data_IF_070787289117
#
_entry.id   IF_070787289117
#
_cell.length_a   1.000
_cell.length_b   1.000
_cell.length_c   1.000
_cell.angle_alpha   90.00
_cell.angle_beta   90.00
_cell.angle_gamma   90.00
#
_symmetry.space_group_name_H-M   'P 1'
#
loop_
_entity.id
_entity.type
_entity.pdbx_description
1 polymer ?
#
# COMPACT_ATOMS: atom_id res chain seq x y z
N UNK A 1 -17.40 0.16 -1.61
CA UNK A 1 -16.16 0.07 -1.00
C UNK A 1 -15.81 1.34 -0.27
N UNK A 2 -15.39 1.90 0.48
CA UNK A 2 -15.06 2.85 1.27
C UNK A 2 -13.32 2.63 1.84
N UNK A 3 -12.27 3.53 1.65
CA UNK A 3 -11.39 3.47 2.02
C UNK A 3 -11.11 4.79 3.07
N UNK A 4 -10.45 4.37 4.15
CA UNK A 4 -10.27 5.25 5.07
C UNK A 4 -8.80 5.40 5.75
N UNK A 5 -8.23 6.36 6.01
CA UNK A 5 -6.98 6.70 6.63
C UNK A 5 -6.85 6.44 8.21
N UNK A 6 -6.13 5.81 8.59
CA UNK A 6 -5.92 5.69 10.00
C UNK A 6 -4.30 6.21 10.15
N UNK A 7 -3.34 6.92 11.26
CA UNK A 7 -1.86 6.92 11.56
C UNK A 7 -1.88 6.07 11.96
N UNK A 8 -0.08 5.53 12.20
CA UNK A 8 0.44 4.32 12.88
C UNK A 8 0.17 4.03 14.03
N UNK A 9 -0.64 4.89 14.63
CA UNK A 9 -0.40 5.14 16.38
C UNK A 9 -1.65 4.98 17.29
N UNK A 10 -2.33 5.09 15.93
CA UNK A 10 -3.94 5.42 16.13
C UNK A 10 -4.99 3.87 16.92
N UNK A 11 -5.60 3.92 18.05
CA UNK A 11 -5.87 2.57 18.39
C UNK A 11 -6.88 1.98 17.60
N UNK A 12 -7.42 2.67 17.16
CA UNK A 12 -8.71 2.20 15.99
C UNK A 12 -8.14 1.23 15.10
N UNK A 13 -7.20 1.68 14.33
CA UNK A 13 -5.78 0.70 13.56
C UNK A 13 -6.05 -0.28 14.22
N UNK A 14 -5.98 -0.92 15.05
CA UNK A 14 -5.13 -2.26 15.99
C UNK A 14 -6.78 -2.67 15.67
N UNK A 15 -8.07 -2.11 16.04
CA UNK A 15 -9.55 -2.95 16.09
C UNK A 15 -9.52 -3.23 14.31
N UNK A 16 -9.46 -3.04 13.30
CA UNK A 16 -9.48 -2.96 12.55
C UNK A 16 -8.66 -4.05 11.59
N UNK A 17 -7.37 -4.08 12.13
CA UNK A 17 -6.04 -4.83 11.06
C UNK A 17 -5.73 -5.91 12.12
N UNK A 18 -6.06 -6.24 13.51
CA UNK A 18 -5.30 -6.63 14.48
C UNK A 18 -5.73 -8.48 13.94
N UNK A 19 -7.15 -9.08 13.60
CA UNK A 19 -7.13 -10.52 12.74
C UNK A 19 -6.17 -10.38 11.98
N UNK A 20 -6.32 -9.83 11.04
CA UNK A 20 -5.46 -10.04 9.78
C UNK A 20 -4.23 -9.95 9.82
N UNK A 21 -3.73 -8.75 10.58
CA UNK A 21 -2.24 -9.40 10.96
C UNK A 21 -1.45 -10.23 11.26
N UNK A 22 -2.42 -10.93 12.20
CA UNK A 22 -1.90 -12.08 13.29
C UNK A 22 -2.41 -13.45 12.30
N UNK A 23 -3.15 -13.21 11.50
CA UNK A 23 -3.45 -14.52 10.99
C UNK A 23 -2.41 -15.20 10.18
N UNK A 24 -2.19 -16.56 10.32
CA UNK A 24 -1.12 -17.33 9.55
C UNK A 24 -1.43 -17.36 8.10
N UNK A 25 -2.49 -16.89 7.65
CA UNK A 25 -2.28 -17.33 6.04
C UNK A 25 -2.34 -16.12 5.63
N UNK A 26 -2.58 -14.61 5.90
CA UNK A 26 -2.24 -13.21 6.07
C UNK A 26 -1.07 -13.29 5.97
N UNK A 27 -0.10 -13.76 6.87
CA UNK A 27 1.14 -13.95 7.22
C UNK A 27 2.04 -14.77 5.75
N UNK A 28 1.61 -15.70 5.86
CA UNK A 28 2.31 -16.51 4.24
C UNK A 28 1.79 -15.95 3.23
N UNK A 29 0.45 -15.12 3.09
CA UNK A 29 0.33 -13.85 1.65
C UNK A 29 1.51 -12.83 1.74
N UNK A 30 1.78 -12.66 2.88
CA UNK A 30 3.15 -11.26 2.77
C UNK A 30 4.64 -12.11 3.12
N UNK A 31 4.52 -13.22 2.69
CA UNK A 31 6.05 -14.45 3.08
C UNK A 31 6.16 -14.30 3.94
N UNK A 32 5.53 -14.84 5.18
CA UNK A 32 5.75 -14.67 6.45
C UNK A 32 6.17 -13.51 7.20
N UNK A 33 6.44 -12.18 6.43
CA UNK A 33 6.99 -11.20 7.02
C UNK A 33 5.94 -10.79 7.92
N UNK A 34 6.05 -9.84 9.20
CA UNK A 34 5.31 -9.36 10.12
C UNK A 34 5.17 -8.25 9.26
N UNK A 35 3.46 -7.50 9.55
CA UNK A 35 3.48 -6.46 9.43
C UNK A 35 4.02 -5.16 10.21
N UNK A 36 4.55 -3.83 9.82
CA UNK A 36 4.80 -3.43 10.80
C UNK A 36 4.63 -1.95 10.76
N UNK A 37 4.07 -1.00 12.29
CA UNK A 37 3.82 0.37 12.07
C UNK A 37 4.57 0.85 13.39
N UNK A 38 4.70 2.11 12.32
CA UNK A 38 5.32 3.14 13.47
C UNK A 38 4.53 4.55 13.41
N UNK A 39 5.07 5.79 14.04
CA UNK A 39 4.42 7.10 14.10
C UNK A 39 4.67 7.91 12.78
N UNK A 40 5.91 7.08 12.02
CA UNK A 40 5.68 7.80 10.54
C UNK A 40 4.93 6.95 9.75
N UNK A 41 4.23 5.81 9.66
CA UNK A 41 2.98 5.06 9.32
C UNK A 41 1.67 5.99 9.22
N UNK A 42 1.12 6.00 8.00
CA UNK A 42 -0.19 6.06 7.84
C UNK A 42 -0.50 4.86 6.93
N UNK A 43 -1.87 4.01 7.73
CA UNK A 43 -2.45 3.21 7.17
C UNK A 43 -3.46 3.80 6.01
N UNK A 44 -3.83 3.11 4.98
CA UNK A 44 -5.33 2.93 4.02
C UNK A 44 -5.96 1.80 4.07
N UNK A 45 -6.69 1.86 4.74
CA UNK A 45 -7.67 0.40 4.90
C UNK A 45 -8.93 0.51 4.20
N UNK A 46 -9.13 -0.47 2.95
CA UNK A 46 -10.63 -0.68 2.59
C UNK A 46 -11.64 -1.64 2.95
N UNK A 47 -12.89 -0.86 3.44
CA UNK A 47 -13.44 -1.49 4.30
C UNK A 47 -14.85 -1.93 3.66
N UNK A 48 -15.80 -3.13 3.29
CA UNK A 48 -16.41 -3.84 2.70
C UNK A 48 -17.25 -4.08 3.82
N UNK A 49 -18.58 -3.93 3.93
CA UNK A 49 -19.50 -4.59 4.99
C UNK A 49 -19.02 -4.28 6.41
N UNK A 50 -18.44 -3.36 6.56
CA UNK A 50 -18.02 -2.85 7.82
C UNK A 50 -16.63 -3.65 8.05
N UNK A 51 -16.21 -4.86 7.21
CA UNK A 51 -14.97 -5.41 7.64
C UNK A 51 -13.61 -4.81 6.51
N UNK A 52 -12.71 -4.81 6.77
CA UNK A 52 -11.30 -5.04 6.48
C UNK A 52 -10.98 -5.68 5.00
N UNK A 53 -11.29 -5.05 3.80
CA UNK A 53 -11.28 -6.23 2.68
C UNK A 53 -9.77 -5.80 2.17
N UNK A 54 -8.92 -4.88 2.60
CA UNK A 54 -7.40 -4.59 2.05
C UNK A 54 -6.80 -3.39 2.85
N UNK A 55 -4.81 -3.65 2.98
CA UNK A 55 -4.68 -2.30 3.65
C UNK A 55 -3.35 -1.62 2.99
N UNK A 56 -2.93 -1.01 3.13
CA UNK A 56 -1.37 -0.71 3.03
C UNK A 56 -1.10 0.53 3.70
N UNK A 57 0.24 0.01 4.69
CA UNK A 57 0.91 0.72 5.13
C UNK A 57 1.73 1.72 4.68
N UNK A 58 1.73 2.64 4.73
CA UNK A 58 2.46 4.03 4.09
C UNK A 58 3.48 4.55 4.91
N UNK A 59 4.77 4.40 4.91
CA UNK A 59 5.65 4.96 5.58
C UNK A 59 6.54 6.47 5.15
N UNK A 60 6.25 7.36 5.86
CA UNK A 60 7.15 8.59 5.20
C UNK A 60 8.77 8.29 5.58
N UNK A 61 9.25 8.81 4.67
CA UNK A 61 10.40 8.49 4.85
C UNK A 61 11.31 9.82 3.80
N UNK A 62 12.50 10.25 4.27
CA UNK A 62 13.55 11.41 3.80
C UNK A 62 13.53 11.68 1.60
N UNK A 63 12.77 10.43 1.20
CA UNK A 63 12.41 10.29 -0.07
C UNK A 63 11.48 10.44 -0.80
N UNK A 64 10.27 10.37 0.16
CA UNK A 64 8.93 10.36 0.13
C UNK A 64 8.14 9.32 0.96
N UNK A 65 7.45 8.40 0.12
CA UNK A 65 6.33 7.74 0.85
C UNK A 65 7.15 6.39 0.27
N UNK A 66 7.27 5.36 1.32
CA UNK A 66 7.70 3.84 1.55
C UNK A 66 6.27 3.16 1.40
N UNK A 67 5.67 2.18 0.46
CA UNK A 67 4.66 1.01 0.65
C UNK A 67 5.49 -0.20 0.68
N UNK A 68 4.98 -0.95 1.27
CA UNK A 68 5.17 -2.30 1.59
C UNK A 68 4.46 -3.36 1.69
N UNK A 69 4.79 -4.26 2.16
CA UNK A 69 3.50 -5.55 3.42
C UNK A 69 2.24 -5.16 3.44
N UNK A 70 1.56 -5.02 2.33
CA UNK A 70 -0.01 -4.30 2.38
C UNK A 70 -0.59 -5.84 1.64
N UNK A 71 -2.04 -6.19 2.29
CA UNK A 71 -2.41 -7.43 2.05
C UNK A 71 -3.84 -6.80 1.17
N UNK A 72 -4.36 -7.99 0.71
CA UNK A 72 -5.41 -7.74 -0.44
C UNK A 72 -6.39 -9.05 -0.65
N UNK A 73 -7.14 -9.17 0.16
CA UNK A 73 -8.17 -10.14 0.42
C UNK A 73 -8.77 -10.79 -0.72
N UNK A 74 -8.39 -11.67 -1.24
CA UNK A 74 -8.74 -13.00 -2.28
C UNK A 74 -7.52 -12.49 -3.28
N UNK A 75 -6.77 -11.72 -3.04
CA UNK A 75 -5.84 -10.88 -4.60
C UNK A 75 -6.63 -10.41 -5.47
N UNK A 76 -7.56 -9.64 -4.56
CA UNK A 76 -8.97 -8.71 -5.57
C UNK A 76 -8.59 -7.84 -5.97
N UNK A 77 -8.17 -7.93 -7.35
CA UNK A 77 -7.84 -6.05 -8.30
C UNK A 77 -8.64 -4.91 -7.74
N UNK A 78 -9.55 -4.84 -7.76
CA UNK A 78 -10.52 -4.20 -7.20
C UNK A 78 -9.98 -3.37 -6.39
N UNK A 79 -9.97 -4.03 -5.12
CA UNK A 79 -9.89 -3.69 -3.91
C UNK A 79 -8.48 -3.18 -4.09
N UNK A 80 -7.18 -3.67 -4.64
CA UNK A 80 -5.99 -2.90 -5.13
C UNK A 80 -6.00 -1.60 -5.44
N UNK A 81 -6.98 -1.52 -7.01
CA UNK A 81 -6.92 0.21 -7.75
C UNK A 81 -7.84 0.70 -6.36
N UNK A 82 -8.22 0.57 -6.10
CA UNK A 82 -9.75 1.39 -5.28
C UNK A 82 -8.25 2.24 -4.40
N UNK A 83 -7.25 1.42 -3.46
CA UNK A 83 -6.43 1.69 -2.72
C UNK A 83 -5.52 2.74 -3.13
N UNK A 84 -4.79 2.31 -4.69
CA UNK A 84 -3.60 2.84 -5.29
C UNK A 84 -4.57 4.32 -5.84
N UNK A 85 -5.76 4.14 -6.48
CA UNK A 85 -6.37 5.23 -6.66
C UNK A 85 -6.67 6.44 -5.63
N UNK A 86 -6.94 6.28 -3.94
CA UNK A 86 -7.12 6.68 -2.68
C UNK A 86 -5.81 7.21 -2.89
N UNK A 87 -4.54 6.58 -2.56
CA UNK A 87 -3.99 6.85 -1.92
C UNK A 87 -2.69 7.88 -3.04
N UNK A 88 -3.03 7.95 -4.20
CA UNK A 88 -1.94 9.16 -5.19
C UNK A 88 -3.53 9.82 -5.42
N UNK A 89 -4.71 10.40 -5.10
CA UNK A 89 -5.42 10.91 -4.59
C UNK A 89 -5.20 12.70 -3.70
N UNK A 90 -4.61 11.36 -2.27
CA UNK A 90 -4.18 12.47 -1.60
C UNK A 90 -2.97 12.61 -1.33
N UNK A 91 -1.79 12.39 -2.11
CA UNK A 91 -0.02 13.00 -2.13
C UNK A 91 0.06 12.93 -3.33
N UNK A 92 0.95 13.71 -3.56
CA UNK A 92 2.04 14.48 -4.22
C UNK A 92 3.81 14.28 -3.98
N UNK A 93 3.51 13.24 -3.43
CA UNK A 93 4.94 12.91 -2.74
C UNK A 93 5.34 11.57 -3.81
N UNK A 94 6.62 11.35 -4.12
CA UNK A 94 7.23 10.34 -4.64
C UNK A 94 6.94 8.92 -3.64
N UNK A 95 6.25 7.86 -4.72
CA UNK A 95 6.22 6.55 -3.87
C UNK A 95 6.97 5.86 -4.29
N UNK A 96 7.57 4.94 -3.72
CA UNK A 96 8.20 3.94 -3.64
C UNK A 96 7.35 2.61 -3.15
N UNK A 97 7.29 1.24 -3.82
CA UNK A 97 6.52 0.13 -3.62
C UNK A 97 7.44 -0.98 -3.86
N UNK A 98 7.54 -1.87 -2.53
CA UNK A 98 7.91 -3.09 -3.07
C UNK A 98 6.50 -4.08 -3.40
N UNK A 99 6.01 -4.08 -4.99
CA UNK A 99 4.98 -5.09 -5.20
C UNK A 99 5.32 -6.41 -5.26
N UNK A 100 4.06 -7.49 -4.75
CA UNK A 100 4.05 -8.41 -5.12
C UNK A 100 4.09 -8.85 -6.64
N UNK A 101 4.95 -9.43 -7.23
CA UNK A 101 5.16 -9.65 -8.81
C UNK A 101 4.00 -9.71 -9.22
N UNK A 102 2.80 -10.77 -9.32
CA UNK A 102 1.26 -10.48 -9.37
C UNK A 102 0.75 -9.39 -9.28
N UNK A 103 0.77 -8.05 -8.91
CA UNK A 103 0.49 -7.53 -8.64
C UNK A 103 1.38 -5.76 -9.47
N UNK A 104 2.52 -6.40 -10.41
CA UNK A 104 3.36 -5.36 -10.84
C UNK A 104 2.74 -4.57 -12.25
N UNK A 105 1.69 -5.22 -12.50
CA UNK A 105 1.05 -4.81 -13.59
C UNK A 105 0.04 -3.56 -13.35
N UNK A 106 -0.53 -3.93 -12.22
CA UNK A 106 -1.73 -3.01 -11.53
C UNK A 106 -0.73 -1.97 -11.24
N UNK A 107 0.28 -1.86 -10.71
CA UNK A 107 1.04 -0.27 -10.17
C UNK A 107 1.56 -0.04 -11.50
N UNK A 108 1.92 -0.53 -12.44
CA UNK A 108 2.76 0.17 -13.90
C UNK A 108 1.03 0.68 -14.59
N UNK A 109 0.10 -0.15 -14.58
CA UNK A 109 -1.30 0.73 -15.10
C UNK A 109 -1.14 2.40 -14.39
N UNK A 110 -1.20 2.60 -13.07
CA UNK A 110 -1.20 3.55 -12.47
C UNK A 110 0.25 4.13 -12.29
N UNK A 111 1.35 4.17 -13.31
CA UNK A 111 2.45 4.68 -13.38
C UNK A 111 3.86 4.43 -12.73
N UNK A 112 3.68 3.90 -12.02
CA UNK A 112 4.89 3.12 -11.25
C UNK A 112 5.81 2.23 -12.39
N UNK A 113 6.59 2.80 -12.28
CA UNK A 113 8.69 1.87 -12.76
C UNK A 113 9.20 0.91 -12.18
N UNK A 114 9.43 0.05 -12.44
CA UNK A 114 10.39 -0.76 -11.86
C UNK A 114 11.33 -0.40 -11.82
N UNK A 115 11.92 -0.22 -10.75
CA UNK A 115 13.53 0.32 -9.85
C UNK A 115 14.60 -1.04 -10.18
N UNK A 116 13.65 -2.29 -9.20
CA UNK A 116 14.77 -3.07 -9.16
C UNK A 116 13.69 -4.37 -8.94
N UNK A 117 14.68 -5.71 -9.38
CA UNK A 117 13.39 -6.90 -9.34
C UNK A 117 14.19 -7.91 -8.01
N UNK A 118 13.25 -8.32 -7.56
CA UNK A 118 13.41 -9.34 -6.36
C UNK A 118 12.74 -10.59 -6.46
N UNK A 119 13.62 -11.20 -6.09
CA UNK A 119 12.74 -13.11 -6.55
C UNK A 119 11.07 -12.91 -6.55
N UNK A 120 10.36 -12.26 -5.33
CA UNK A 120 9.24 -12.13 -4.79
C UNK A 120 8.66 -11.02 -4.87
N UNK A 121 9.36 -9.79 -5.30
CA UNK A 121 8.64 -8.54 -5.17
C UNK A 121 9.41 -7.93 -6.47
N UNK A 122 9.34 -6.42 -6.80
CA UNK A 122 9.41 -5.70 -7.79
C UNK A 122 9.39 -4.49 -6.78
N UNK A 123 10.65 -4.20 -6.63
CA UNK A 123 10.42 -2.33 -6.17
C UNK A 123 10.45 -1.53 -7.52
N UNK A 124 9.07 -0.40 -7.58
CA UNK A 124 8.73 0.08 -8.47
C UNK A 124 8.40 1.29 -7.98
N UNK A 125 8.34 3.00 -8.50
CA UNK A 125 8.79 4.14 -8.31
C UNK A 125 7.71 5.22 -9.05
N UNK A 126 7.03 5.74 -8.35
CA UNK A 126 6.25 6.74 -9.20
C UNK A 126 6.41 8.45 -7.98
N UNK A 127 7.28 8.82 -9.54
CA UNK A 127 7.75 10.14 -9.06
C UNK A 127 6.23 10.89 -10.26
N UNK A 128 6.10 12.45 -9.33
CA UNK A 128 5.05 13.29 -10.20
C UNK A 128 6.30 13.77 -10.69
N UNK A 129 6.36 13.96 -12.11
CA UNK A 129 6.72 15.08 -13.17
C UNK A 129 6.62 15.96 -12.90
N UNK A 130 7.53 16.88 -12.45
CA UNK A 130 7.34 18.29 -12.13
C UNK A 130 7.15 18.68 -13.61
N UNK A 131 5.72 19.85 -13.62
CA UNK A 131 4.83 20.20 -14.86
C UNK A 131 6.61 20.78 -15.54
N UNK A 132 6.88 20.64 -16.63
CA UNK A 132 8.01 21.85 -17.53
C UNK A 132 7.25 22.82 -17.49
N UNK A 133 7.63 24.03 -17.12
CA UNK A 133 7.48 25.25 -17.60
C UNK A 133 7.67 25.08 -18.99
N UNK A 134 6.74 25.19 -19.64
CA UNK A 134 6.55 25.73 -21.14
C UNK A 134 5.70 27.05 -20.78
N UNK A 135 6.34 28.28 -21.16
CA UNK A 135 6.17 29.61 -21.44
C UNK A 135 4.81 30.19 -21.35
#
# INVERSE_FOLDING_TARGET
MKVISLHGTDDHLYELVAPLVMSPEVLCYNNNYPFKTTPLHTWYICMINGATAGFMPIKETTRGLYLDNYYIRDDNHDILEVLIAHVLSVTDKPITVLSHKRHTEIFRHYGFIISTVFAQYNKMQRTIAKGGYDQ
#
